data_IF_286431466449
#
_entry.id   IF_286431466449
#
_cell.length_a   1.000
_cell.length_b   1.000
_cell.length_c   1.000
_cell.angle_alpha   90.00
_cell.angle_beta   90.00
_cell.angle_gamma   90.00
#
_symmetry.space_group_name_H-M   'P 1'
#
loop_
_entity.id
_entity.type
_entity.pdbx_description
1 polymer ?
#
# COMPACT_ATOMS: atom_id res chain seq x y z
N UNK A 1 -15.78 -4.60 -2.81
CA UNK A 1 -15.12 -4.18 -1.56
C UNK A 1 -13.71 -3.44 -2.19
N UNK A 2 -13.57 -2.18 -1.66
CA UNK A 2 -12.54 -1.36 -2.39
C UNK A 2 -10.57 -1.39 -1.65
N UNK A 3 -10.15 -1.70 -2.89
CA UNK A 3 -8.84 -2.24 -2.50
C UNK A 3 -8.00 -1.05 -2.62
N UNK A 4 -6.79 -1.08 -1.49
CA UNK A 4 -5.99 0.00 -1.51
C UNK A 4 -4.41 -0.35 -1.33
N UNK A 5 -3.46 0.32 -1.90
CA UNK A 5 -1.94 0.10 -2.07
C UNK A 5 -1.30 0.62 -1.07
N UNK A 6 -0.50 0.39 -0.60
CA UNK A 6 0.36 1.25 0.45
C UNK A 6 1.40 0.76 0.41
N UNK A 7 2.34 2.16 -0.41
CA UNK A 7 3.85 1.59 -0.75
C UNK A 7 4.67 2.50 0.46
N UNK A 8 5.05 1.93 1.68
CA UNK A 8 5.87 2.32 2.74
C UNK A 8 6.78 1.31 3.07
N UNK A 9 8.23 1.93 3.52
CA UNK A 9 9.17 1.13 3.26
C UNK A 9 9.23 1.04 4.94
N UNK A 10 9.26 1.80 5.67
CA UNK A 10 9.03 1.95 7.28
C UNK A 10 7.72 1.00 7.74
N UNK A 11 8.43 -0.55 8.04
CA UNK A 11 7.63 -1.60 8.52
C UNK A 11 6.10 -1.35 9.67
N UNK A 12 6.59 -0.42 10.52
CA UNK A 12 6.08 0.13 11.45
C UNK A 12 5.10 0.91 11.25
N UNK A 13 5.57 1.86 10.04
CA UNK A 13 4.37 2.87 9.88
C UNK A 13 3.08 1.54 9.00
N UNK A 14 3.68 0.92 8.04
CA UNK A 14 3.39 -0.10 7.40
C UNK A 14 1.87 -0.81 8.23
N UNK A 15 2.57 -1.16 9.06
CA UNK A 15 1.46 -1.80 10.48
C UNK A 15 0.60 -1.83 10.87
N UNK A 16 0.75 0.18 11.33
CA UNK A 16 0.26 1.03 11.75
C UNK A 16 -1.14 1.00 10.53
N UNK A 17 -0.90 1.55 9.08
CA UNK A 17 -1.99 1.75 8.41
C UNK A 17 -2.74 0.78 8.10
N UNK A 18 -2.17 -0.48 7.62
CA UNK A 18 -2.62 -2.04 7.32
C UNK A 18 -3.96 -2.46 8.58
N UNK A 19 -3.34 -2.15 9.48
CA UNK A 19 -4.39 -2.31 10.65
C UNK A 19 -5.76 -1.44 10.57
N UNK A 20 -5.06 -0.05 10.27
CA UNK A 20 -6.30 0.40 10.10
C UNK A 20 -7.04 0.70 9.50
N UNK A 21 -6.74 0.43 7.87
CA UNK A 21 -7.62 0.35 6.93
C UNK A 21 -8.05 -0.73 6.84
N UNK A 22 -7.70 -2.01 7.12
CA UNK A 22 -8.42 -2.64 7.33
C UNK A 22 -10.14 -2.75 8.02
N UNK A 23 -9.27 -2.20 9.17
CA UNK A 23 -10.14 -2.18 10.33
C UNK A 23 -11.65 -1.48 9.77
N UNK A 24 -11.11 -0.48 8.91
CA UNK A 24 -12.10 0.61 7.86
C UNK A 24 -12.74 -0.38 6.94
N UNK A 25 -12.61 -1.36 6.86
CA UNK A 25 -13.41 -2.79 5.64
C UNK A 25 -12.22 -2.57 4.28
N UNK A 26 -11.48 -1.63 4.37
CA UNK A 26 -10.60 -2.01 2.92
C UNK A 26 -9.81 -3.31 2.71
N UNK A 27 -9.81 -3.94 1.37
CA UNK A 27 -8.35 -4.46 1.27
C UNK A 27 -7.06 -4.37 1.25
N UNK A 28 -6.33 -4.34 1.80
CA UNK A 28 -5.00 -3.29 2.20
C UNK A 28 -3.87 -4.72 1.38
N UNK A 29 -3.22 -4.44 0.27
CA UNK A 29 -1.85 -4.57 -0.35
C UNK A 29 -0.47 -3.71 0.08
N UNK A 30 0.21 -4.11 0.38
CA UNK A 30 1.49 -3.56 0.79
C UNK A 30 2.30 -3.64 -0.53
N UNK A 31 3.43 -2.76 -0.32
CA UNK A 31 4.64 -2.28 -1.19
C UNK A 31 5.85 -2.09 -0.17
N UNK A 32 6.97 -2.05 -0.80
CA UNK A 32 7.79 -1.46 -0.29
C UNK A 32 9.13 -0.30 -0.83
N UNK A 33 8.94 -0.96 -2.69
CA UNK A 33 9.53 -0.78 -3.26
C UNK A 33 8.95 0.68 -4.71
N UNK A 34 9.43 1.07 -4.94
CA UNK A 34 8.71 1.52 -6.18
C UNK A 34 8.73 0.61 -7.24
N UNK A 35 9.25 0.36 -8.16
CA UNK A 35 8.91 -0.60 -9.10
C UNK A 35 7.65 -1.97 -8.39
N UNK A 36 7.88 -2.29 -7.52
CA UNK A 36 6.83 -3.00 -6.62
C UNK A 36 5.32 -2.33 -6.41
N UNK A 37 5.29 -1.54 -6.26
CA UNK A 37 4.60 -0.77 -6.23
C UNK A 37 3.77 -0.38 -7.34
N UNK A 38 4.59 0.38 -8.41
CA UNK A 38 3.87 0.30 -10.03
C UNK A 38 3.30 -1.24 -10.31
N UNK A 39 3.91 -1.96 -10.45
CA UNK A 39 3.86 -3.51 -10.84
C UNK A 39 1.92 -4.24 -10.01
N UNK A 40 2.09 -3.69 -8.90
CA UNK A 40 1.24 -3.45 -7.96
C UNK A 40 -0.17 -3.07 -8.32
N UNK A 41 0.22 -1.99 -8.19
CA UNK A 41 -1.33 -0.89 -9.01
C UNK A 41 -1.68 -1.27 -10.37
N UNK A 42 -0.67 -1.15 -11.11
CA UNK A 42 -0.70 -2.03 -12.56
C UNK A 42 -1.69 -3.20 -12.67
N UNK A 43 -1.76 -4.64 -11.63
CA UNK A 43 -2.34 -5.64 -11.89
C UNK A 43 -3.40 -5.75 -10.65
N UNK A 44 -3.58 -4.85 -9.91
CA UNK A 44 -4.31 -4.93 -8.40
C UNK A 44 -5.73 -3.77 -8.85
N UNK A 45 -5.05 -3.23 -9.83
CA UNK A 45 -6.51 -1.72 -10.06
C UNK A 45 -7.09 -1.08 -9.36
N UNK A 46 -6.02 -0.77 -7.72
CA UNK A 46 -6.60 -0.45 -6.22
C UNK A 46 -7.32 1.14 -6.76
N UNK A 47 -8.13 1.22 -5.69
CA UNK A 47 -8.73 2.25 -5.68
C UNK A 47 -8.31 3.26 -5.55
N UNK A 48 -7.32 2.96 -4.92
CA UNK A 48 -6.27 4.43 -4.02
C UNK A 48 -4.74 3.90 -3.89
N UNK A 49 -3.82 4.13 -4.05
CA UNK A 49 -2.50 3.89 -3.88
C UNK A 49 -2.12 5.23 -2.94
N UNK A 50 -1.16 5.13 -1.90
CA UNK A 50 -0.83 5.49 -0.74
C UNK A 50 0.63 5.62 -0.98
N UNK A 51 1.64 6.69 -1.16
CA UNK A 51 2.92 6.34 -0.99
C UNK A 51 3.76 7.47 -0.02
N UNK A 52 4.62 6.49 0.43
CA UNK A 52 5.50 6.86 1.80
C UNK A 52 6.43 7.67 1.20
N UNK A 53 7.28 8.73 1.74
CA UNK A 53 8.20 9.72 1.65
C UNK A 53 8.90 9.60 0.37
N UNK A 54 10.14 8.45 0.69
CA UNK A 54 10.66 8.09 -0.21
C UNK A 54 10.71 6.62 -0.42
N UNK A 55 10.18 6.23 -1.38
CA UNK A 55 10.47 4.72 -1.48
C UNK A 55 11.72 4.49 -3.03
N UNK A 56 12.29 3.68 -2.20
CA UNK A 56 13.79 3.04 -3.45
C UNK A 56 13.58 2.50 -4.09
N UNK A 57 14.33 2.14 -5.19
CA UNK A 57 14.06 0.70 -6.08
C UNK A 57 15.26 -0.53 -5.19
#
# INVERSE_FOLDING_TARGET
MASLLVAELERETFAFLERHLTSDGFEVVGASGAGETLELAERAQPSLVLVGGALED
#
